data_IF_914366469344
#
_entry.id   IF_914366469344
#
_cell.length_a   1.000
_cell.length_b   1.000
_cell.length_c   1.000
_cell.angle_alpha   90.00
_cell.angle_beta   90.00
_cell.angle_gamma   90.00
#
_symmetry.space_group_name_H-M   'P 1'
#
loop_
_entity.id
_entity.type
_entity.pdbx_description
1 polymer ?
#
# COMPACT_ATOMS: atom_id res chain seq x y z
N UNK A 1 20.40 8.10 -58.55
CA UNK A 1 20.53 7.34 -57.16
C UNK A 1 19.98 7.44 -56.23
N UNK A 2 19.46 6.72 -56.00
CA UNK A 2 17.84 6.54 -55.17
C UNK A 2 18.36 6.60 -53.58
N UNK A 3 18.15 7.67 -53.00
CA UNK A 3 19.21 7.24 -51.53
C UNK A 3 17.72 6.84 -50.56
N UNK A 4 17.69 5.53 -50.06
CA UNK A 4 16.71 4.87 -49.97
C UNK A 4 16.87 4.88 -48.02
N UNK A 5 16.07 6.32 -47.83
CA UNK A 5 15.70 6.46 -46.32
C UNK A 5 15.26 5.43 -45.58
N UNK A 6 16.48 4.34 -44.80
CA UNK A 6 15.73 3.81 -44.12
C UNK A 6 15.36 4.00 -42.54
N UNK A 7 14.17 4.57 -42.88
CA UNK A 7 13.14 5.01 -41.57
C UNK A 7 12.97 3.80 -40.56
N UNK A 8 14.57 4.56 -39.70
CA UNK A 8 14.67 3.47 -38.64
C UNK A 8 13.61 3.86 -37.65
N UNK A 9 12.65 3.23 -37.64
CA UNK A 9 11.47 3.19 -36.53
C UNK A 9 11.74 2.81 -35.50
N UNK A 10 12.62 3.65 -34.63
CA UNK A 10 13.20 3.32 -33.36
C UNK A 10 11.29 2.77 -32.16
N UNK A 11 10.71 1.71 -32.57
CA UNK A 11 10.11 1.60 -31.62
C UNK A 11 10.33 1.54 -29.64
N UNK A 12 10.52 2.94 -29.72
CA UNK A 12 10.37 3.03 -28.14
C UNK A 12 9.48 2.01 -27.61
N UNK A 13 9.81 0.23 -27.38
CA UNK A 13 9.08 0.38 -26.31
C UNK A 13 9.29 0.66 -24.67
N UNK A 14 8.29 1.61 -24.50
CA UNK A 14 8.19 2.12 -22.80
C UNK A 14 7.76 0.86 -22.32
N UNK A 15 8.76 -0.04 -21.76
CA UNK A 15 8.02 -1.41 -20.79
C UNK A 15 7.44 -0.70 -19.64
N UNK A 16 6.22 -1.00 -19.73
CA UNK A 16 5.46 -1.01 -18.36
C UNK A 16 6.21 -1.73 -17.08
N UNK A 17 7.49 -1.11 -16.30
CA UNK A 17 7.53 -1.46 -15.34
C UNK A 17 7.21 -1.97 -14.35
N UNK A 18 6.59 -3.45 -14.58
CA UNK A 18 6.14 -4.16 -13.63
C UNK A 18 6.82 -3.99 -12.01
N UNK A 19 6.02 -3.99 -11.58
CA UNK A 19 6.51 -3.85 -9.80
C UNK A 19 7.49 -4.68 -9.12
N UNK A 20 8.61 -5.13 -9.20
CA UNK A 20 8.88 -6.16 -8.18
C UNK A 20 7.67 -7.22 -7.38
N UNK A 21 7.98 -8.34 -7.64
CA UNK A 21 7.03 -9.24 -7.17
C UNK A 21 7.01 -9.44 -5.45
N UNK A 22 8.10 -8.55 -4.48
CA UNK A 22 8.37 -8.54 -3.23
C UNK A 22 7.47 -7.07 -2.95
N UNK A 23 7.87 -6.18 -3.98
CA UNK A 23 6.86 -5.34 -3.17
C UNK A 23 5.26 -4.92 -3.45
N UNK A 24 5.31 -5.68 -4.64
CA UNK A 24 3.68 -5.93 -4.66
C UNK A 24 2.74 -6.67 -3.51
N UNK A 25 4.00 -7.77 -3.37
CA UNK A 25 3.46 -8.65 -1.90
C UNK A 25 3.50 -8.09 -0.48
N UNK A 26 4.17 -7.68 -0.19
CA UNK A 26 4.08 -6.03 0.60
C UNK A 26 2.65 -5.54 0.91
N UNK A 27 2.45 -4.97 -0.74
CA UNK A 27 1.35 -4.09 0.10
C UNK A 27 -0.02 -4.86 -0.32
N UNK A 28 0.18 -5.99 -0.57
CA UNK A 28 -0.93 -6.59 -0.29
C UNK A 28 -0.88 -7.11 1.05
N UNK A 29 -0.12 -7.42 1.53
CA UNK A 29 -0.17 -8.14 2.92
C UNK A 29 -0.78 -6.84 3.45
N UNK A 30 0.21 -5.95 3.73
CA UNK A 30 -0.41 -4.99 4.56
C UNK A 30 -1.41 -3.83 4.60
N UNK A 31 -2.26 -3.86 3.09
CA UNK A 31 -3.49 -3.61 2.94
C UNK A 31 -4.42 -4.16 3.40
N UNK A 32 -3.93 -5.50 3.27
CA UNK A 32 -4.83 -6.76 4.02
C UNK A 32 -4.94 -7.12 5.80
N UNK A 33 -4.20 -6.69 6.29
CA UNK A 33 -3.86 -6.32 7.65
C UNK A 33 -4.73 -4.86 8.11
N UNK A 34 -4.44 -4.03 7.01
CA UNK A 34 -5.14 -2.66 7.57
C UNK A 34 -6.71 -2.35 7.67
N UNK A 35 -7.36 -3.12 6.13
CA UNK A 35 -8.70 -3.51 5.83
C UNK A 35 -9.38 -4.60 7.15
N UNK A 36 -8.51 -5.28 7.48
CA UNK A 36 -8.87 -6.41 8.76
C UNK A 36 -8.94 -5.45 9.70
N UNK A 37 -8.05 -4.81 10.04
CA UNK A 37 -7.81 -3.99 11.60
C UNK A 37 -9.48 -2.91 11.39
N UNK A 38 -9.41 -2.56 10.06
CA UNK A 38 -10.79 -1.34 9.81
C UNK A 38 -11.99 -2.42 10.36
N UNK A 39 -11.76 -3.53 9.74
CA UNK A 39 -13.21 -4.00 9.68
C UNK A 39 -13.67 -4.70 11.11
N UNK A 40 -12.62 -5.01 11.66
CA UNK A 40 -12.79 -5.23 13.61
C UNK A 40 -13.00 -3.89 14.48
N UNK A 41 -13.09 -3.05 13.95
CA UNK A 41 -13.33 -1.47 14.50
C UNK A 41 -14.47 -1.29 14.39
N UNK A 42 -15.01 -1.53 13.33
CA UNK A 42 -16.01 -1.28 12.65
C UNK A 42 -16.03 0.03 11.39
N UNK A 43 -14.75 0.10 10.99
CA UNK A 43 -14.27 1.15 10.42
C UNK A 43 -14.38 1.15 8.69
N UNK A 44 -14.76 -0.21 8.14
CA UNK A 44 -15.53 -0.19 7.04
C UNK A 44 -15.76 0.79 5.90
N UNK A 45 -16.55 2.14 6.48
CA UNK A 45 -16.64 3.23 5.67
C UNK A 45 -15.27 3.68 4.97
N UNK A 46 -13.97 3.28 5.63
CA UNK A 46 -12.75 3.95 5.34
C UNK A 46 -12.29 3.30 4.05
N UNK A 47 -11.70 3.85 2.51
CA UNK A 47 -10.97 3.72 1.70
C UNK A 47 -9.71 3.91 1.37
N UNK A 48 -9.11 3.05 0.94
CA UNK A 48 -7.00 3.57 0.17
C UNK A 48 -7.88 4.84 -0.26
N UNK A 49 -7.33 5.94 -0.29
CA UNK A 49 -6.88 7.11 -1.14
C UNK A 49 -5.57 6.97 -1.45
N UNK A 50 -4.49 6.98 -1.45
CA UNK A 50 -3.00 7.27 -1.06
C UNK A 50 -2.06 6.09 -0.59
N UNK A 51 -1.24 5.74 -1.34
CA UNK A 51 0.32 5.03 -0.69
C UNK A 51 0.99 5.97 -0.93
N UNK A 52 2.19 5.93 -0.24
CA UNK A 52 3.41 6.24 -0.55
C UNK A 52 3.90 5.30 0.00
N UNK A 53 6.01 4.94 -0.77
CA UNK A 53 6.56 4.09 -0.54
C UNK A 53 7.51 4.59 0.23
N UNK A 54 8.36 4.36 1.42
CA UNK A 54 9.40 4.49 1.03
C UNK A 54 10.71 3.61 1.63
N UNK A 55 11.09 3.46 0.37
CA UNK A 55 11.71 2.12 -0.71
C UNK A 55 13.42 2.00 0.48
N UNK A 56 13.80 3.11 0.97
CA UNK A 56 15.13 3.05 1.89
C UNK A 56 14.51 2.17 2.89
N UNK A 57 13.50 2.38 3.95
CA UNK A 57 13.11 1.90 5.21
C UNK A 57 12.47 0.86 5.12
N UNK A 58 11.96 0.77 3.92
CA UNK A 58 11.00 -0.54 3.52
C UNK A 58 9.20 -0.23 4.10
N UNK A 59 8.97 0.44 4.29
CA UNK A 59 8.14 1.35 5.10
C UNK A 59 7.35 1.64 3.97
N UNK A 60 5.68 1.41 4.00
CA UNK A 60 4.78 1.95 2.93
C UNK A 60 3.76 2.49 3.95
N UNK A 61 3.35 3.98 3.66
CA UNK A 61 2.19 4.84 3.89
C UNK A 61 1.00 4.35 3.68
N UNK A 62 0.17 4.41 4.62
CA UNK A 62 -1.38 4.30 3.59
C UNK A 62 -2.39 5.44 4.31
N UNK A 63 -2.62 5.75 3.25
CA UNK A 63 -3.77 7.50 3.47
C UNK A 63 -5.25 6.26 3.17
N UNK A 64 -6.12 6.37 4.18
CA UNK A 64 -7.83 6.20 4.05
C UNK A 64 -8.68 6.87 4.35
N UNK A 65 -9.20 7.11 3.63
CA UNK A 65 -10.86 8.55 3.92
C UNK A 65 -11.60 7.82 4.16
N UNK A 66 -12.78 8.40 4.75
CA UNK A 66 -13.99 8.21 4.87
C UNK A 66 -14.84 8.66 3.24
N UNK A 67 -15.43 7.10 3.05
CA UNK A 67 -16.38 7.07 2.27
C UNK A 67 -17.70 7.28 1.91
N UNK A 68 -18.52 8.25 2.64
CA UNK A 68 -19.87 8.41 2.85
C UNK A 68 -20.45 9.46 1.52
N UNK A 69 -21.11 8.16 1.18
CA UNK A 69 -22.34 8.49 0.08
C UNK A 69 -23.39 9.47 0.36
N UNK A 70 -23.60 9.34 1.64
CA UNK A 70 -24.49 9.66 2.53
C UNK A 70 -24.12 11.21 2.98
N UNK A 71 -24.10 12.46 2.49
CA UNK A 71 -23.08 13.55 3.05
C UNK A 71 -24.20 14.24 3.83
N UNK A 72 -24.30 14.18 5.33
CA UNK A 72 -24.26 15.09 6.15
C UNK A 72 -23.21 15.37 6.18
N UNK A 73 -22.82 16.78 5.56
CA UNK A 73 -21.58 17.30 6.14
C UNK A 73 -21.06 17.55 7.57
N UNK A 74 -20.58 16.22 7.87
CA UNK A 74 -20.30 16.72 9.63
C UNK A 74 -19.00 18.14 9.08
N UNK A 75 -19.16 18.91 9.76
CA UNK A 75 -18.28 19.95 9.83
C UNK A 75 -17.13 19.85 10.35
N UNK A 76 -16.56 18.93 10.66
CA UNK A 76 -15.10 18.84 11.64
C UNK A 76 -14.35 17.55 11.03
N UNK A 77 -14.02 17.67 10.19
CA UNK A 77 -12.97 16.99 9.13
C UNK A 77 -11.40 16.40 9.67
N UNK A 78 -12.15 16.46 11.03
CA UNK A 78 -10.35 16.09 12.11
C UNK A 78 -10.28 14.66 12.16
N UNK A 79 -11.70 13.80 11.99
CA UNK A 79 -11.59 12.24 11.33
C UNK A 79 -11.77 11.74 9.81
N UNK A 80 -11.82 12.90 9.29
CA UNK A 80 -11.87 12.24 7.61
C UNK A 80 -10.67 11.22 7.44
N UNK A 81 -9.49 11.22 7.87
CA UNK A 81 -8.74 10.52 7.32
C UNK A 81 -7.85 9.67 8.93
N UNK A 82 -7.28 8.09 7.68
CA UNK A 82 -6.88 7.53 8.83
C UNK A 82 -5.59 7.31 8.04
N UNK A 83 -4.65 7.39 9.09
CA UNK A 83 -3.36 7.15 8.51
C UNK A 83 -2.48 6.03 9.24
N UNK A 84 -1.87 5.27 8.28
CA UNK A 84 -1.39 3.86 8.78
C UNK A 84 0.04 3.66 8.24
N UNK A 85 1.10 2.93 9.00
CA UNK A 85 2.20 2.64 8.01
C UNK A 85 2.27 1.21 8.45
N UNK A 86 2.86 0.55 7.52
CA UNK A 86 3.41 -0.76 7.81
C UNK A 86 5.01 -1.00 6.93
N UNK A 87 5.64 -1.48 8.22
CA UNK A 87 6.86 -2.10 7.79
C UNK A 87 6.92 -3.65 7.54
N UNK A 88 7.84 -4.07 6.68
CA UNK A 88 8.25 -5.64 6.32
C UNK A 88 9.63 -5.17 7.19
N UNK A 89 10.05 -6.37 7.83
CA UNK A 89 11.36 -6.77 8.91
C UNK A 89 11.58 -8.44 8.85
N UNK A 90 12.08 -8.99 8.34
CA UNK A 90 12.64 -10.30 8.29
C UNK A 90 11.37 -11.02 8.71
N UNK A 91 10.43 -11.37 7.35
CA UNK A 91 9.02 -12.16 7.86
C UNK A 91 8.16 -11.64 8.46
N UNK A 92 8.29 -10.51 9.27
CA UNK A 92 7.53 -10.12 10.14
C UNK A 92 6.75 -8.76 9.57
N UNK A 93 5.51 -7.77 9.91
CA UNK A 93 4.78 -6.94 9.58
C UNK A 93 4.34 -6.48 10.55
N UNK A 94 5.04 -5.41 10.83
CA UNK A 94 4.73 -4.05 11.58
C UNK A 94 3.55 -3.12 11.21
N UNK A 95 2.42 -3.30 11.79
CA UNK A 95 1.70 -2.31 10.97
C UNK A 95 1.24 -0.83 12.37
N UNK A 96 1.26 0.59 12.09
CA UNK A 96 1.16 1.16 13.32
C UNK A 96 0.15 2.41 12.77
N UNK A 97 -0.93 2.84 13.04
CA UNK A 97 -1.52 3.93 13.27
C UNK A 97 -1.10 5.54 13.52
N UNK A 98 -1.35 6.29 12.97
CA UNK A 98 -0.63 7.92 13.02
C UNK A 98 -1.69 8.06 13.63
N UNK A 99 -1.58 8.84 14.60
CA UNK A 99 -3.01 10.68 15.09
C UNK A 99 -2.49 11.65 14.28
N UNK A 100 -3.51 12.45 15.03
CA UNK A 100 -3.56 13.50 14.23
C UNK A 100 -2.48 14.52 14.98
N UNK A 101 -2.15 14.03 16.12
CA UNK A 101 -1.38 14.91 16.97
C UNK A 101 0.22 14.06 16.35
N UNK A 102 0.41 13.29 15.53
CA UNK A 102 2.04 13.15 14.99
C UNK A 102 2.01 11.72 16.15
N UNK A 103 1.22 11.19 16.79
CA UNK A 103 1.53 10.07 17.97
C UNK A 103 1.22 8.60 16.98
N UNK A 104 2.61 8.08 16.83
CA UNK A 104 2.83 6.30 16.33
C UNK A 104 2.04 5.16 17.39
N UNK A 105 1.13 4.95 16.95
CA UNK A 105 0.51 3.70 17.96
C UNK A 105 0.69 2.38 16.97
N UNK A 106 1.48 1.46 17.31
CA UNK A 106 1.53 -0.15 17.28
C UNK A 106 0.38 -0.63 17.33
N UNK A 107 -0.46 -1.04 16.61
CA UNK A 107 -2.03 -2.05 16.17
C UNK A 107 -1.38 -3.17 16.54
N UNK A 108 -0.55 -3.81 15.22
CA UNK A 108 -0.31 -5.21 15.44
C UNK A 108 1.14 -5.59 14.79
N UNK A 109 1.65 -6.60 14.98
CA UNK A 109 2.67 -7.26 14.64
C UNK A 109 2.46 -9.16 14.05
N UNK A 110 2.68 -9.18 12.69
CA UNK A 110 2.28 -10.15 12.15
C UNK A 110 3.71 -11.22 11.40
N UNK A 111 3.95 -12.42 11.95
CA UNK A 111 4.98 -13.13 11.69
C UNK A 111 4.77 -13.86 10.85
N UNK A 112 5.59 -13.91 9.85
CA UNK A 112 4.58 -15.49 8.78
C UNK A 112 6.21 -16.70 9.29
N UNK A 113 6.10 -17.51 9.92
CA UNK A 113 7.02 -18.80 9.53
C UNK A 113 7.88 -19.34 8.09
N UNK A 114 8.80 -19.17 7.98
CA UNK A 114 9.87 -19.03 6.73
C UNK A 114 9.11 -20.08 5.71
N UNK A 115 8.86 -21.27 5.95
CA UNK A 115 8.25 -22.22 5.41
C UNK A 115 7.00 -21.68 4.55
N UNK A 116 6.01 -20.95 5.11
CA UNK A 116 4.86 -20.44 5.04
C UNK A 116 5.12 -19.69 4.17
N UNK A 117 5.65 -18.48 4.11
CA UNK A 117 6.45 -17.22 3.38
C UNK A 117 6.57 -17.30 1.74
N UNK A 118 7.72 -18.95 2.06
CA UNK A 118 7.82 -19.33 0.55
C UNK A 118 6.67 -19.89 -0.25
N UNK A 119 6.09 -20.50 0.39
CA UNK A 119 4.99 -20.74 -0.21
C UNK A 119 3.61 -19.27 -0.73
N UNK A 120 3.74 -18.52 0.04
CA UNK A 120 2.80 -17.51 0.16
C UNK A 120 3.32 -16.83 -1.34
N UNK A 121 4.56 -16.27 -1.49
CA UNK A 121 5.59 -15.63 -2.15
C UNK A 121 5.52 -16.03 -3.61
N UNK A 122 5.26 -17.54 -3.51
CA UNK A 122 5.01 -18.55 -5.14
C UNK A 122 3.51 -17.99 -5.60
N UNK A 123 2.13 -17.70 -4.87
CA UNK A 123 1.37 -17.77 -5.81
C UNK A 123 1.05 -16.32 -5.94
N UNK A 124 1.42 -15.23 -6.23
CA UNK A 124 1.64 -13.92 -6.02
C UNK A 124 2.65 -13.38 -7.12
#
# INVERSE_FOLDING_TARGET
>A
MKLKAILLFTIILTGCQSQPKTEQHRHTVCQSLIEGYLKMTNQQDYKLEQRTDDKANTISHYQYKLNNSNEVVMVNSVYSNLYFSCREQQQSYFLSQHSSQGQTIPILEVHFPSDAYGRFRDRF
#
